data_IF_771373829040
#
_entry.id   IF_771373829040
#
_cell.length_a   1.000
_cell.length_b   1.000
_cell.length_c   1.000
_cell.angle_alpha   90.00
_cell.angle_beta   90.00
_cell.angle_gamma   90.00
#
_symmetry.space_group_name_H-M   'P 1'
#
loop_
_entity.id
_entity.type
_entity.pdbx_description
1 polymer ?
#
# COMPACT_ATOMS: atom_id res chain seq x y z
N UNK A 1 -9.96 1.06 7.66
CA UNK A 1 -10.10 0.09 6.59
C UNK A 1 -10.63 -1.08 7.71
N UNK A 2 -11.98 -1.79 7.50
CA UNK A 2 -12.94 -2.39 7.91
C UNK A 2 -12.23 -4.47 8.11
N UNK A 3 -11.51 -4.50 7.31
CA UNK A 3 -11.35 -6.39 7.22
C UNK A 3 -10.26 -6.66 8.67
N UNK A 4 -9.27 -5.72 8.50
CA UNK A 4 -8.26 -5.09 9.59
C UNK A 4 -8.54 -5.72 11.32
N UNK A 5 -9.84 -5.19 11.45
CA UNK A 5 -10.80 -4.95 12.77
C UNK A 5 -11.19 -6.18 13.14
N UNK A 6 -11.76 -6.62 11.24
CA UNK A 6 -12.56 -8.06 12.21
C UNK A 6 -11.88 -9.02 11.77
N UNK A 7 -10.40 -8.84 11.53
CA UNK A 7 -9.43 -10.67 11.99
C UNK A 7 -8.96 -10.34 13.18
N UNK A 8 -8.82 -8.77 14.04
CA UNK A 8 -8.51 -9.01 15.43
C UNK A 8 -9.61 -9.02 16.02
N UNK A 9 -10.49 -8.53 15.72
CA UNK A 9 -12.28 -9.06 17.43
C UNK A 9 -11.83 -10.74 16.92
N UNK A 10 -11.87 -11.15 15.34
CA UNK A 10 -12.11 -12.69 15.56
C UNK A 10 -11.56 -13.78 16.10
N UNK A 11 -9.99 -13.37 16.13
CA UNK A 11 -8.88 -13.79 16.60
C UNK A 11 -9.19 -13.76 18.16
N UNK A 12 -9.32 -12.88 19.10
CA UNK A 12 -9.40 -12.28 20.46
C UNK A 12 -10.68 -13.32 20.68
N UNK A 13 -12.00 -13.47 19.96
CA UNK A 13 -13.24 -14.05 20.26
C UNK A 13 -12.77 -15.56 19.60
N UNK A 14 -11.76 -16.60 19.80
CA UNK A 14 -11.98 -17.65 18.65
C UNK A 14 -12.43 -18.08 17.85
N UNK A 15 -13.24 -17.23 17.43
CA UNK A 15 -13.62 -17.39 15.37
C UNK A 15 -12.80 -18.24 14.59
N UNK A 16 -11.30 -17.62 14.74
CA UNK A 16 -10.14 -17.93 14.15
C UNK A 16 -8.78 -18.56 14.83
N UNK A 17 -8.42 -19.77 14.52
CA UNK A 17 -7.99 -20.61 15.65
C UNK A 17 -6.31 -20.37 15.45
N UNK A 18 -5.89 -19.81 14.66
CA UNK A 18 -4.75 -18.67 14.12
C UNK A 18 -4.49 -17.96 13.03
N UNK A 19 -3.36 -17.06 13.02
CA UNK A 19 -3.75 -16.64 12.07
C UNK A 19 -3.14 -16.37 10.72
N UNK A 20 -2.70 -17.91 10.42
CA UNK A 20 -2.63 -19.12 9.55
C UNK A 20 -3.94 -19.35 8.32
N UNK A 21 -4.77 -19.67 9.05
CA UNK A 21 -5.98 -19.47 8.77
C UNK A 21 -6.64 -18.24 8.16
N UNK A 22 -5.76 -17.14 8.01
CA UNK A 22 -6.37 -15.72 7.73
C UNK A 22 -5.55 -15.31 6.17
N UNK A 23 -4.86 -16.54 5.92
CA UNK A 23 -3.87 -16.43 4.53
C UNK A 23 -4.46 -16.87 4.51
N UNK A 24 -5.19 -18.21 4.18
CA UNK A 24 -6.43 -19.18 3.17
C UNK A 24 -7.16 -18.55 2.79
N UNK A 25 -7.74 -17.02 3.27
CA UNK A 25 -8.86 -16.73 3.00
C UNK A 25 -8.25 -15.42 2.06
N UNK A 26 -6.85 -14.73 1.56
CA UNK A 26 -6.36 -14.22 1.07
C UNK A 26 -5.85 -14.37 -0.82
N UNK A 27 -6.89 -14.02 -1.60
CA UNK A 27 -6.66 -14.28 -2.75
C UNK A 27 -6.28 -12.75 -3.53
N UNK A 28 -5.34 -13.32 -4.38
CA UNK A 28 -4.88 -12.20 -5.06
C UNK A 28 -6.22 -11.90 -5.97
N UNK A 29 -6.66 -10.44 -6.21
CA UNK A 29 -8.19 -9.95 -7.14
C UNK A 29 -6.64 -10.36 -8.65
N UNK A 30 -6.27 -9.37 -8.76
CA UNK A 30 -5.47 -9.00 -9.73
C UNK A 30 -4.03 -8.50 -9.22
N UNK A 31 -2.62 -8.89 -10.31
CA UNK A 31 -1.46 -8.75 -10.65
C UNK A 31 -1.14 -7.43 -11.74
N UNK A 32 -0.06 -6.57 -11.66
CA UNK A 32 0.02 -6.07 -12.54
C UNK A 32 1.41 -5.85 -12.82
N UNK A 33 2.10 -6.08 -13.82
CA UNK A 33 3.66 -6.05 -14.33
C UNK A 33 3.84 -4.92 -14.24
N UNK A 34 5.34 -4.65 -14.33
CA UNK A 34 5.58 -3.34 -14.86
C UNK A 34 5.59 -2.82 -16.14
N UNK A 35 5.21 -1.93 -16.91
CA UNK A 35 4.96 -2.54 -18.22
C UNK A 35 6.26 -1.18 -18.81
N UNK A 36 6.23 0.07 -17.93
CA UNK A 36 6.98 1.34 -18.57
C UNK A 36 8.66 1.43 -18.10
N UNK A 37 9.10 1.53 -19.55
CA UNK A 37 10.68 1.41 -19.58
C UNK A 37 11.31 1.97 -18.57
N UNK A 38 12.27 1.94 -18.04
CA UNK A 38 12.64 2.40 -16.66
C UNK A 38 13.30 3.51 -16.37
N UNK A 39 13.91 4.26 -18.06
CA UNK A 39 14.48 5.28 -18.23
C UNK A 39 12.95 6.39 -18.42
N UNK A 40 12.47 6.07 -18.77
CA UNK A 40 11.17 6.83 -18.93
C UNK A 40 10.55 6.88 -17.21
N UNK A 41 10.50 5.53 -16.39
CA UNK A 41 10.18 5.81 -15.44
C UNK A 41 11.13 6.84 -14.05
N UNK A 42 12.10 6.94 -14.20
CA UNK A 42 13.23 7.74 -13.70
C UNK A 42 12.69 9.17 -13.98
N UNK A 43 12.75 9.85 -14.78
CA UNK A 43 12.35 10.53 -16.06
C UNK A 43 11.10 11.01 -14.62
N UNK A 44 10.00 10.46 -15.03
CA UNK A 44 8.72 10.90 -14.07
C UNK A 44 9.03 10.95 -12.83
N UNK A 45 9.73 10.20 -12.48
CA UNK A 45 10.09 10.20 -11.00
C UNK A 45 10.82 11.47 -10.45
N UNK A 46 12.26 11.63 -11.26
CA UNK A 46 12.89 12.93 -10.97
C UNK A 46 11.62 14.31 -10.94
N UNK A 47 11.17 14.20 -12.03
CA UNK A 47 10.20 15.77 -12.20
C UNK A 47 9.01 15.89 -10.87
N UNK A 48 8.41 14.47 -10.25
CA UNK A 48 8.22 14.54 -9.74
C UNK A 48 8.44 15.39 -7.90
N UNK A 49 9.61 14.36 -7.65
CA UNK A 49 10.56 15.14 -6.82
C UNK A 49 10.97 16.37 -6.57
N UNK A 50 11.28 16.93 -8.02
CA UNK A 50 11.55 18.54 -8.13
C UNK A 50 10.14 19.47 -7.69
N UNK A 51 8.64 18.68 -8.41
CA UNK A 51 7.31 19.25 -7.81
C UNK A 51 7.41 19.37 -6.25
N UNK A 52 7.35 18.16 -5.75
CA UNK A 52 7.17 18.00 -4.03
C UNK A 52 8.30 18.72 -3.81
N UNK A 53 9.63 19.52 -3.57
CA UNK A 53 10.26 20.21 -3.21
C UNK A 53 10.10 21.36 -3.19
N UNK A 54 9.35 22.07 -4.77
CA UNK A 54 9.16 23.13 -4.93
C UNK A 54 7.48 23.70 -3.88
N UNK A 55 6.99 22.49 -3.32
CA UNK A 55 5.54 22.95 -2.54
C UNK A 55 6.40 22.92 -0.95
N UNK A 56 7.53 22.77 -0.33
CA UNK A 56 8.14 23.10 0.74
C UNK A 56 8.34 24.55 1.13
N UNK A 57 8.44 25.26 1.97
CA UNK A 57 8.45 26.46 2.65
C UNK A 57 7.17 27.70 2.34
N UNK A 58 6.21 26.74 1.64
CA UNK A 58 4.99 27.54 1.34
C UNK A 58 4.54 28.34 2.71
N UNK A 59 4.08 27.87 4.07
CA UNK A 59 4.01 28.70 4.74
C UNK A 59 5.67 29.03 5.71
N UNK A 60 5.20 30.91 5.56
CA UNK A 60 7.13 30.95 6.63
C UNK A 60 6.44 30.71 8.35
N UNK A 61 7.24 29.77 8.99
CA UNK A 61 6.94 30.07 10.35
C UNK A 61 7.22 31.67 10.96
#
# INVERSE_FOLDING_TARGET
>A
TALGAAYAAGLAVGFWAKVEDLRANWGVDKTWEPKMDSAKRATLFNGWLEAVKRTFGWVKQ
#
